data_IF_879563451864
#
_entry.id   IF_879563451864
#
_cell.length_a   1.000
_cell.length_b   1.000
_cell.length_c   1.000
_cell.angle_alpha   90.00
_cell.angle_beta   90.00
_cell.angle_gamma   90.00
#
_symmetry.space_group_name_H-M   'P 1'
#
loop_
_entity.id
_entity.type
_entity.pdbx_description
1 polymer ?
#
# COMPACT_ATOMS: atom_id res chain seq x y z
N UNK A 1 -23.43 40.84 -55.12
CA UNK A 1 -22.99 40.90 -53.99
C UNK A 1 -23.38 40.47 -52.62
N UNK A 2 -22.19 39.64 -52.11
CA UNK A 2 -22.17 38.19 -51.54
C UNK A 2 -22.56 39.04 -50.05
N UNK A 3 -23.14 38.78 -49.42
CA UNK A 3 -23.22 38.43 -47.69
C UNK A 3 -22.22 37.77 -46.71
N UNK A 4 -21.22 37.87 -46.13
CA UNK A 4 -20.45 37.04 -45.73
C UNK A 4 -20.79 36.79 -44.01
N UNK A 5 -21.44 35.97 -43.74
CA UNK A 5 -22.05 34.92 -42.62
C UNK A 5 -20.51 34.97 -41.71
N UNK A 6 -21.11 36.04 -40.88
CA UNK A 6 -19.98 35.85 -39.46
C UNK A 6 -20.08 34.67 -38.40
N UNK A 7 -19.23 33.97 -38.22
CA UNK A 7 -18.54 32.50 -37.54
C UNK A 7 -18.06 32.85 -36.09
N UNK A 8 -19.84 33.02 -35.06
CA UNK A 8 -19.63 33.45 -33.68
C UNK A 8 -18.45 32.18 -33.33
N UNK A 9 -17.79 32.79 -32.50
CA UNK A 9 -16.74 32.34 -31.34
C UNK A 9 -17.38 31.62 -30.22
N UNK A 10 -17.62 30.86 -29.77
CA UNK A 10 -17.86 30.35 -28.22
C UNK A 10 -17.08 30.78 -27.26
N UNK A 11 -17.47 31.68 -26.79
CA UNK A 11 -16.83 32.16 -25.27
C UNK A 11 -17.56 31.39 -24.36
N UNK A 12 -17.06 30.59 -24.20
CA UNK A 12 -16.94 29.51 -22.86
C UNK A 12 -16.73 30.37 -22.03
N UNK A 13 -17.11 30.60 -20.33
CA UNK A 13 -15.94 31.30 -19.01
C UNK A 13 -14.57 30.61 -19.15
N UNK A 14 -13.42 31.07 -19.12
CA UNK A 14 -12.38 30.72 -18.95
C UNK A 14 -12.28 31.22 -17.13
N UNK A 15 -12.95 29.72 -16.64
CA UNK A 15 -12.45 29.89 -14.92
C UNK A 15 -10.82 30.25 -14.80
N UNK A 16 -10.29 30.61 -14.47
CA UNK A 16 -9.12 31.46 -13.99
C UNK A 16 -9.15 31.08 -12.73
N UNK A 17 -8.78 29.54 -12.24
CA UNK A 17 -8.32 29.17 -11.16
C UNK A 17 -7.31 30.13 -10.22
N UNK A 18 -7.76 31.00 -8.91
CA UNK A 18 -6.69 31.52 -7.97
C UNK A 18 -5.92 30.61 -7.71
N UNK A 19 -4.27 31.46 -7.25
CA UNK A 19 -3.29 30.65 -6.68
C UNK A 19 -3.49 29.75 -5.64
N UNK A 20 -4.94 30.36 -4.63
CA UNK A 20 -5.42 29.64 -3.78
C UNK A 20 -5.98 28.77 -3.88
N UNK A 21 -6.12 28.75 -4.68
CA UNK A 21 -7.63 27.38 -5.28
C UNK A 21 -6.71 26.40 -5.45
N UNK A 22 -5.60 26.72 -5.93
CA UNK A 22 -4.56 25.61 -6.88
C UNK A 22 -3.59 24.92 -5.59
N UNK A 23 -3.22 26.01 -4.53
CA UNK A 23 -3.04 25.59 -3.14
C UNK A 23 -3.98 24.74 -2.17
N UNK A 24 -4.66 24.70 -2.15
CA UNK A 24 -5.90 24.47 -1.32
C UNK A 24 -6.07 22.57 -2.00
N UNK A 25 -6.35 22.37 -3.67
CA UNK A 25 -6.68 20.70 -4.29
C UNK A 25 -5.14 20.58 -3.78
N UNK A 26 -3.97 21.36 -4.11
CA UNK A 26 -2.45 20.53 -3.93
C UNK A 26 -2.44 19.88 -2.12
N UNK A 27 -3.27 20.62 -1.40
CA UNK A 27 -3.02 20.72 0.01
C UNK A 27 -3.60 18.93 0.15
N UNK A 28 -4.54 19.48 -0.26
CA UNK A 28 -6.03 18.38 -0.07
C UNK A 28 -5.88 17.21 -1.13
N UNK A 29 -4.35 17.14 -2.24
CA UNK A 29 -4.07 16.00 -2.47
C UNK A 29 -2.93 14.96 -1.61
N UNK A 30 -2.61 16.17 -0.49
CA UNK A 30 -1.16 15.67 0.23
C UNK A 30 -1.65 15.18 1.42
N UNK A 31 -3.15 15.16 1.49
CA UNK A 31 -4.05 14.53 2.56
C UNK A 31 -4.71 12.92 2.55
N UNK A 32 -5.27 12.72 1.43
CA UNK A 32 -5.64 11.63 0.83
C UNK A 32 -5.32 10.86 0.83
N UNK A 33 -5.89 9.56 1.38
CA UNK A 33 -5.71 7.68 1.38
C UNK A 33 -5.80 7.34 0.36
N UNK A 34 -4.99 6.62 -0.32
CA UNK A 34 -5.51 5.70 -1.35
C UNK A 34 -4.93 4.14 -0.96
N UNK A 35 -5.63 3.03 -1.66
CA UNK A 35 -5.18 1.78 -1.66
C UNK A 35 -5.02 1.85 -3.15
N UNK A 36 -3.85 1.69 -3.73
CA UNK A 36 -3.19 0.60 -4.87
C UNK A 36 -2.46 -0.72 -5.25
N UNK A 37 -3.51 -1.06 -5.56
CA UNK A 37 -2.78 -2.68 -6.37
C UNK A 37 -2.00 -2.31 -7.53
N UNK A 38 -0.75 -2.72 -6.97
CA UNK A 38 0.61 -2.57 -8.26
C UNK A 38 0.54 -3.72 -8.67
N UNK A 39 0.49 -5.20 -8.54
CA UNK A 39 -0.22 -6.33 -8.88
C UNK A 39 -1.12 -7.17 -8.07
N UNK A 40 -1.60 -8.07 -8.78
CA UNK A 40 -2.52 -8.99 -7.87
C UNK A 40 -2.26 -10.19 -9.14
N UNK A 41 -2.08 -11.46 -8.53
CA UNK A 41 -2.47 -13.05 -9.51
C UNK A 41 -1.44 -13.81 -8.72
N UNK A 42 -1.13 -14.84 -9.23
CA UNK A 42 -0.65 -16.61 -8.85
C UNK A 42 0.73 -15.91 -9.28
N UNK A 43 1.36 -14.92 -10.04
CA UNK A 43 2.81 -14.40 -10.62
C UNK A 43 3.42 -13.45 -9.60
N UNK A 44 2.18 -12.78 -9.02
CA UNK A 44 2.88 -11.98 -7.51
C UNK A 44 2.21 -10.86 -7.29
N UNK A 45 2.17 -10.81 -5.94
CA UNK A 45 0.91 -9.60 -5.25
C UNK A 45 1.85 -8.95 -4.80
N UNK A 46 1.08 -7.33 -4.83
CA UNK A 46 1.73 -6.52 -4.17
C UNK A 46 0.79 -5.23 -4.34
N UNK A 47 0.32 -4.39 -3.44
CA UNK A 47 -0.19 -3.16 -3.22
C UNK A 47 0.42 -2.33 -2.08
N UNK A 48 -0.08 -0.81 -2.03
CA UNK A 48 0.49 0.33 -1.15
C UNK A 48 -0.52 0.87 -0.82
N UNK A 49 -0.78 1.01 0.50
CA UNK A 49 -1.40 2.52 1.53
C UNK A 49 -0.70 3.04 1.78
N UNK A 50 -1.24 4.33 1.05
CA UNK A 50 -0.58 6.12 1.04
C UNK A 50 -1.74 6.67 1.53
N UNK A 51 -1.23 8.11 2.68
CA UNK A 51 -1.75 8.97 2.85
C UNK A 51 -0.55 10.53 2.40
N UNK A 52 -0.78 11.12 1.79
CA UNK A 52 0.27 11.88 0.97
C UNK A 52 1.24 11.58 0.71
N UNK A 53 2.88 11.77 1.35
CA UNK A 53 3.77 10.92 0.87
C UNK A 53 3.94 10.21 1.50
N UNK A 54 3.46 9.65 2.59
CA UNK A 54 3.51 8.61 3.63
C UNK A 54 3.48 7.19 2.69
N UNK A 55 3.44 6.46 2.38
CA UNK A 55 3.00 4.95 2.18
C UNK A 55 3.41 3.51 3.00
N UNK A 56 2.85 2.33 2.97
CA UNK A 56 3.41 0.75 3.57
C UNK A 56 2.96 0.67 2.46
N UNK A 57 4.30 -0.61 2.29
CA UNK A 57 3.88 -1.58 0.83
C UNK A 57 3.40 -3.10 1.86
N UNK A 58 1.83 -3.47 1.27
CA UNK A 58 1.74 -4.97 1.86
C UNK A 58 1.73 -5.93 0.48
N UNK A 59 2.58 -6.80 1.04
CA UNK A 59 3.26 -8.02 -0.11
C UNK A 59 4.29 -7.47 -0.95
N UNK A 60 5.22 -8.51 -1.46
CA UNK A 60 6.47 -8.19 -2.33
C UNK A 60 6.83 -9.43 -2.85
N UNK A 61 5.42 -10.06 -3.61
CA UNK A 61 4.99 -10.62 -4.57
C UNK A 61 6.21 -10.78 -6.26
N UNK A 62 6.60 -9.52 -6.90
CA UNK A 62 7.78 -9.20 -7.80
C UNK A 62 8.86 -8.45 -7.33
N UNK A 63 9.81 -9.11 -8.26
CA UNK A 63 11.68 -8.66 -7.98
C UNK A 63 11.49 -7.24 -8.08
N UNK A 64 12.74 -6.72 -7.26
CA UNK A 64 12.95 -4.93 -6.82
C UNK A 64 12.95 -4.18 -8.76
N UNK A 65 13.05 -4.71 -9.54
CA UNK A 65 12.89 -3.69 -10.77
C UNK A 65 11.46 -3.16 -11.24
N UNK A 66 10.95 -4.40 -10.99
CA UNK A 66 9.43 -4.48 -11.11
C UNK A 66 8.70 -3.40 -10.13
N UNK A 67 8.64 -3.71 -9.00
CA UNK A 67 8.15 -2.90 -7.91
C UNK A 67 8.79 -1.22 -7.94
N UNK A 68 9.83 -1.53 -8.17
CA UNK A 68 11.02 0.15 -8.07
C UNK A 68 10.33 0.92 -9.03
N UNK A 69 9.50 0.17 -10.48
CA UNK A 69 9.36 0.93 -11.60
C UNK A 69 7.60 1.57 -11.21
N UNK A 70 6.96 0.39 -10.58
CA UNK A 70 5.54 1.03 -10.43
C UNK A 70 5.49 1.77 -9.11
N UNK A 71 6.47 1.64 -7.98
CA UNK A 71 6.94 2.91 -7.16
C UNK A 71 6.85 4.19 -8.04
N UNK A 72 8.10 4.34 -8.78
CA UNK A 72 8.24 5.45 -9.98
C UNK A 72 7.13 6.15 -10.40
N UNK A 73 6.24 5.02 -10.88
CA UNK A 73 5.67 5.75 -11.74
C UNK A 73 4.34 6.37 -10.77
N UNK A 74 4.34 5.91 -9.39
CA UNK A 74 2.98 6.48 -8.65
C UNK A 74 3.82 7.72 -7.82
N UNK A 75 5.34 8.31 -8.32
CA UNK A 75 6.26 9.08 -8.23
C UNK A 75 6.39 9.02 -6.10
N UNK A 76 6.07 7.95 -5.99
CA UNK A 76 7.03 7.20 -4.23
C UNK A 76 7.87 7.03 -4.60
N UNK A 77 8.87 7.83 -3.27
CA UNK A 77 9.89 7.71 -2.43
C UNK A 77 10.20 6.88 -1.91
N UNK A 78 11.82 5.82 -1.93
CA UNK A 78 11.61 4.82 -0.68
C UNK A 78 11.68 5.32 0.26
N UNK A 79 12.36 6.57 0.86
CA UNK A 79 12.89 7.11 1.72
C UNK A 79 10.85 7.61 2.98
N UNK A 80 10.04 7.30 1.93
CA UNK A 80 8.71 7.91 2.42
C UNK A 80 8.09 6.58 3.27
N UNK A 81 8.79 5.78 2.52
CA UNK A 81 7.94 3.95 3.40
C UNK A 81 8.06 3.99 4.63
N UNK A 82 7.12 3.65 5.54
CA UNK A 82 7.00 3.16 6.63
C UNK A 82 7.58 1.89 7.48
N UNK A 83 6.91 0.99 6.07
CA UNK A 83 7.58 -0.29 6.38
C UNK A 83 6.20 -1.31 5.47
N UNK A 84 7.05 -2.52 5.28
CA UNK A 84 6.60 -3.72 4.23
C UNK A 84 5.54 -4.58 5.38
N UNK A 85 4.75 -4.50 5.07
CA UNK A 85 3.30 -5.88 5.53
C UNK A 85 3.74 -6.72 4.70
N UNK A 86 3.81 -7.93 5.40
CA UNK A 86 3.69 -9.22 4.67
C UNK A 86 2.33 -10.12 5.44
N UNK A 87 1.66 -10.71 4.71
CA UNK A 87 0.59 -11.28 5.35
C UNK A 87 0.54 -12.81 5.52
N UNK A 88 1.89 -13.39 4.17
CA UNK A 88 2.24 -14.84 4.47
C UNK A 88 3.43 -15.16 3.65
N UNK A 89 3.36 -16.36 3.91
CA UNK A 89 5.03 -16.94 3.24
C UNK A 89 5.38 -16.88 1.97
N UNK A 90 3.63 -17.23 1.16
CA UNK A 90 4.09 -18.26 -0.03
C UNK A 90 4.61 -16.83 -1.42
N UNK A 91 5.59 -17.71 -2.45
CA UNK A 91 6.32 -17.13 -3.09
C UNK A 91 5.98 -15.83 -4.07
N UNK A 92 4.81 -16.58 -4.07
CA UNK A 92 3.51 -15.01 -5.14
C UNK A 92 3.33 -14.09 -3.97
N UNK A 93 3.74 -14.09 -2.58
CA UNK A 93 3.65 -12.53 -1.78
C UNK A 93 4.63 -12.29 -1.20
N UNK A 94 6.61 -12.99 -1.52
CA UNK A 94 7.49 -12.72 -0.69
C UNK A 94 8.63 -12.92 -1.42
N UNK A 95 8.84 -13.42 -3.07
CA UNK A 95 9.64 -14.04 -3.64
C UNK A 95 10.69 -12.87 -4.20
N UNK A 96 10.17 -11.25 -4.10
CA UNK A 96 10.36 -10.29 -4.53
C UNK A 96 11.41 -9.63 -3.50
N UNK A 97 10.98 -9.92 -1.49
CA UNK A 97 11.49 -8.96 -0.39
C UNK A 97 12.63 -8.57 -0.51
N UNK A 98 13.38 -10.50 -0.37
CA UNK A 98 14.99 -10.37 -0.06
C UNK A 98 16.07 -9.33 -1.45
N UNK A 99 15.50 -9.27 -2.31
CA UNK A 99 16.23 -8.57 -3.18
C UNK A 99 15.75 -7.12 -3.24
N UNK A 100 14.35 -7.27 -2.78
CA UNK A 100 14.34 -5.99 -2.39
C UNK A 100 14.86 -5.09 -1.14
N UNK A 101 14.92 -5.28 0.20
CA UNK A 101 15.37 -5.19 1.19
C UNK A 101 16.80 -5.23 1.18
N UNK A 102 17.65 -5.94 0.35
CA UNK A 102 18.88 -5.92 -0.18
C UNK A 102 19.47 -4.68 -0.46
N UNK A 103 18.45 -3.72 -1.36
CA UNK A 103 18.61 -2.67 -1.71
C UNK A 103 18.00 -1.48 -1.14
N UNK A 104 16.82 -1.28 -0.68
CA UNK A 104 16.40 -0.96 0.37
C UNK A 104 15.84 -1.36 1.73
N UNK A 105 16.93 -1.01 2.31
CA UNK A 105 16.74 -1.81 4.53
C UNK A 105 15.25 -1.24 4.47
N UNK A 106 14.07 -2.32 4.61
CA UNK A 106 12.80 -1.19 5.32
C UNK A 106 12.64 -2.04 6.40
N UNK A 107 11.93 -1.27 7.79
CA UNK A 107 11.44 -2.71 8.56
C UNK A 107 10.25 -3.62 7.92
N UNK A 108 10.15 -4.42 8.51
CA UNK A 108 9.39 -5.75 8.04
C UNK A 108 8.53 -6.57 9.03
N UNK A 109 6.60 -6.15 8.69
CA UNK A 109 5.86 -6.33 9.79
C UNK A 109 5.04 -7.42 9.58
N UNK A 110 4.22 -8.29 10.09
CA UNK A 110 3.55 -9.75 10.33
C UNK A 110 3.52 -10.52 10.82
N UNK A 111 2.41 -11.72 10.79
CA UNK A 111 2.56 -12.61 11.87
C UNK A 111 3.93 -13.28 12.23
N UNK A 112 3.99 -13.18 13.73
CA UNK A 112 5.24 -13.86 14.52
C UNK A 112 5.25 -15.17 13.44
N UNK A 113 5.01 -16.33 13.15
CA UNK A 113 5.20 -17.85 12.48
C UNK A 113 5.86 -17.02 10.72
N UNK A 114 5.37 -16.16 10.24
CA UNK A 114 5.48 -16.05 9.19
C UNK A 114 7.16 -15.02 9.06
N UNK A 115 7.07 -14.37 9.99
CA UNK A 115 8.32 -13.56 10.53
C UNK A 115 9.54 -14.88 10.98
N UNK A 116 9.40 -15.70 11.60
CA UNK A 116 10.39 -16.40 11.68
C UNK A 116 10.72 -17.57 10.71
N UNK A 117 9.99 -18.06 9.82
CA UNK A 117 9.66 -18.42 8.34
C UNK A 117 10.64 -17.74 7.50
N UNK A 118 10.35 -16.41 7.55
CA UNK A 118 11.10 -15.78 6.31
C UNK A 118 12.35 -15.22 6.88
N UNK A 119 13.14 -15.23 8.28
CA UNK A 119 14.28 -15.06 9.03
C UNK A 119 15.69 -16.19 8.97
N UNK A 120 14.39 -17.62 9.22
CA UNK A 120 15.09 -18.55 9.20
C UNK A 120 15.50 -19.57 7.49
N UNK A 121 14.97 -18.66 6.21
CA UNK A 121 15.06 -18.51 5.20
C UNK A 121 15.94 -17.69 4.59
N UNK A 122 16.43 -16.87 5.27
CA UNK A 122 17.51 -15.94 5.12
C UNK A 122 16.57 -15.08 3.94
N UNK A 123 15.04 -14.91 3.64
CA UNK A 123 14.40 -13.58 2.75
C UNK A 123 14.75 -12.53 3.28
N UNK A 124 14.89 -12.08 4.86
CA UNK A 124 15.29 -10.79 5.00
C UNK A 124 16.58 -10.95 5.59
N UNK A 125 17.09 -9.36 5.15
CA UNK A 125 18.71 -9.61 5.47
C UNK A 125 18.95 -8.74 7.00
N UNK A 126 19.24 -9.56 7.51
CA UNK A 126 19.89 -9.54 8.83
C UNK A 126 19.90 -7.76 9.50
N UNK A 127 20.41 -6.87 8.38
CA UNK A 127 19.90 -5.26 8.53
C UNK A 127 18.64 -4.82 7.89
N UNK A 128 17.43 -5.51 8.22
CA UNK A 128 16.56 -5.19 8.72
C UNK A 128 15.64 -5.19 9.13
N UNK A 129 14.73 -4.71 9.97
CA UNK A 129 14.22 -5.19 11.22
C UNK A 129 13.08 -5.87 11.28
N UNK A 130 12.83 -7.22 11.89
CA UNK A 130 11.47 -7.95 12.16
C UNK A 130 10.71 -7.38 12.86
N UNK A 131 9.29 -7.06 13.05
CA UNK A 131 8.57 -7.11 13.83
C UNK A 131 6.46 -7.91 13.88
N UNK A 132 6.88 -8.94 14.75
CA UNK A 132 5.90 -9.42 14.85
C UNK A 132 4.62 -8.41 15.42
N UNK A 133 3.33 -8.94 14.54
CA UNK A 133 2.21 -7.70 14.73
C UNK A 133 0.78 -8.57 15.54
N UNK A 134 0.81 -8.30 16.95
CA UNK A 134 -0.29 -9.45 17.67
C UNK A 134 -1.54 -9.09 17.05
N UNK A 135 -2.06 -10.59 16.81
CA UNK A 135 -3.33 -10.35 16.08
C UNK A 135 -4.62 -9.47 16.71
N UNK A 136 -5.65 -8.64 16.80
CA UNK A 136 -6.22 -7.77 16.99
C UNK A 136 -5.97 -6.46 18.05
N UNK A 137 -4.48 -6.60 18.12
CA UNK A 137 -4.06 -5.15 19.11
C UNK A 137 -3.34 -4.22 17.61
N UNK A 138 -3.98 -2.61 17.87
CA UNK A 138 -3.32 -1.73 17.06
C UNK A 138 -1.97 -1.15 17.39
N UNK A 139 -1.40 -1.18 16.26
CA UNK A 139 0.27 -0.65 16.58
C UNK A 139 0.74 0.43 15.56
N UNK A 140 1.49 0.98 15.56
CA UNK A 140 1.59 2.16 15.01
C UNK A 140 2.83 2.65 14.05
N UNK A 141 2.93 2.51 12.63
CA UNK A 141 3.90 2.25 12.29
C UNK A 141 4.01 3.59 11.27
N UNK A 142 4.87 4.16 11.30
CA UNK A 142 4.90 5.45 11.26
C UNK A 142 3.55 6.54 11.13
N UNK A 143 3.13 6.52 10.55
CA UNK A 143 1.73 7.66 10.36
C UNK A 143 0.24 7.15 10.07
N UNK A 144 0.51 5.51 10.51
CA UNK A 144 -0.21 4.33 10.52
C UNK A 144 -0.81 3.74 11.24
N UNK A 145 -2.14 3.65 11.69
CA UNK A 145 -2.45 2.67 12.25
C UNK A 145 -2.99 1.28 11.90
N UNK A 146 -2.06 0.19 12.34
CA UNK A 146 -2.16 -0.93 12.14
C UNK A 146 -2.40 -2.03 12.37
N UNK A 147 -3.40 -2.73 12.59
CA UNK A 147 -3.95 -3.91 13.31
C UNK A 147 -4.22 -5.56 12.33
N UNK A 148 -3.38 -6.17 12.50
CA UNK A 148 -3.66 -7.66 12.07
C UNK A 148 -4.89 -8.08 12.58
N UNK A 149 -5.18 -9.19 11.56
CA UNK A 149 -6.36 -10.06 12.47
C UNK A 149 -6.26 -11.21 11.32
N UNK A 150 -6.68 -12.72 11.91
CA UNK A 150 -6.10 -13.85 11.50
C UNK A 150 -7.12 -14.36 10.40
N UNK A 151 -6.76 -14.68 8.98
CA UNK A 151 -7.54 -14.79 8.23
C UNK A 151 -7.27 -16.53 7.82
N UNK A 152 -8.06 -17.18 7.14
CA UNK A 152 -8.26 -18.52 6.58
C UNK A 152 -7.45 -18.86 5.37
N UNK A 153 -6.61 -19.48 5.41
CA UNK A 153 -5.31 -20.23 4.50
C UNK A 153 -4.67 -21.48 5.07
N UNK A 154 -3.88 -22.03 3.89
CA UNK A 154 -3.54 -23.44 4.39
C UNK A 154 -1.75 -23.30 4.98
N UNK A 155 -1.36 -21.98 5.24
CA UNK A 155 -0.13 -21.43 5.56
C UNK A 155 -1.00 -20.60 7.11
N UNK A 156 -0.17 -20.01 8.08
CA UNK A 156 -0.61 -18.65 8.76
C UNK A 156 -0.30 -17.50 7.81
N UNK A 157 -1.58 -17.05 8.11
CA UNK A 157 -1.75 -15.73 7.23
C UNK A 157 -2.53 -14.79 7.80
N UNK A 158 -2.53 -13.09 7.71
CA UNK A 158 -3.12 -12.12 8.16
C UNK A 158 -3.74 -11.20 7.34
N UNK A 159 -4.97 -10.72 7.40
CA UNK A 159 -5.19 -9.37 7.01
C UNK A 159 -4.61 -8.52 8.01
N UNK A 160 -4.95 -7.25 7.25
CA UNK A 160 -4.71 -6.03 7.62
C UNK A 160 -6.16 -4.49 7.83
N UNK A 161 -6.06 -4.06 9.21
CA UNK A 161 -6.98 -3.17 8.86
C UNK A 161 -6.30 -1.99 9.08
N UNK A 162 -6.32 -0.61 8.44
CA UNK A 162 -5.13 -0.24 8.63
C UNK A 162 -5.82 1.10 8.52
N UNK A 163 -5.61 1.99 9.74
CA UNK A 163 -6.23 3.45 10.18
C UNK A 163 -5.27 4.47 9.42
N UNK A 164 -5.57 5.69 8.61
CA UNK A 164 -4.73 6.39 7.89
C UNK A 164 -4.91 7.73 8.86
N UNK A 165 -4.01 8.70 8.99
CA UNK A 165 -4.18 9.95 9.39
C UNK A 165 -5.66 11.11 8.97
N UNK A 166 -5.92 10.64 7.70
CA UNK A 166 -7.71 11.48 7.00
C UNK A 166 -8.57 10.67 8.00
N UNK A 167 -8.46 10.07 8.91
CA UNK A 167 -9.49 9.12 9.54
C UNK A 167 -10.64 8.18 8.82
N UNK A 168 -9.64 7.54 7.77
CA UNK A 168 -9.98 6.42 6.99
C UNK A 168 -9.55 5.19 7.33
N UNK A 169 -10.19 4.36 7.00
CA UNK A 169 -9.98 2.62 7.48
C UNK A 169 -10.26 2.02 6.14
N UNK A 170 -8.72 1.39 6.11
CA UNK A 170 -8.71 0.22 4.86
C UNK A 170 -8.42 -0.83 5.14
N UNK A 171 -8.91 -2.14 4.89
CA UNK A 171 -9.08 -3.71 5.11
C UNK A 171 -8.30 -4.16 4.11
N UNK A 172 -7.45 -4.85 4.46
CA UNK A 172 -7.11 -5.79 3.45
C UNK A 172 -6.88 -7.46 3.68
N UNK A 173 -7.28 -7.93 2.56
CA UNK A 173 -7.61 -9.73 3.24
C UNK A 173 -7.40 -10.38 1.67
N UNK A 174 -6.58 -11.17 1.85
CA UNK A 174 -5.99 -11.89 0.61
C UNK A 174 -6.13 -13.45 0.93
N UNK A 175 -6.54 -14.37 -0.49
CA UNK A 175 -6.03 -15.63 -0.26
C UNK A 175 -7.13 -16.09 0.70
N UNK A 176 -8.37 -15.75 0.74
CA UNK A 176 -9.66 -16.20 2.18
C UNK A 176 -10.23 -17.59 1.50
N UNK A 177 -9.78 -18.99 2.28
CA UNK A 177 -10.37 -19.87 2.23
C UNK A 177 -12.12 -19.63 2.28
N UNK A 178 -11.80 -18.82 3.75
CA UNK A 178 -13.29 -18.85 4.03
C UNK A 178 -13.52 -17.65 5.00
N UNK A 179 -14.27 -16.67 5.27
CA UNK A 179 -14.89 -16.05 5.47
C UNK A 179 -15.26 -15.93 7.45
N UNK A 180 -14.07 -15.88 8.09
CA UNK A 180 -13.85 -16.02 9.38
C UNK A 180 -14.64 -15.08 10.35
N UNK A 181 -15.40 -15.37 11.44
CA UNK A 181 -15.89 -14.33 12.48
C UNK A 181 -14.78 -12.86 12.55
N UNK A 182 -13.30 -13.04 12.71
CA UNK A 182 -12.15 -12.27 12.73
C UNK A 182 -12.55 -11.30 11.24
N UNK A 183 -12.56 -12.15 10.23
CA UNK A 183 -12.86 -11.37 9.03
C UNK A 183 -13.83 -10.35 8.78
N UNK A 184 -14.94 -11.12 9.81
CA UNK A 184 -16.10 -10.30 9.42
C UNK A 184 -16.19 -9.13 10.45
N UNK A 185 -15.86 -9.51 11.08
CA UNK A 185 -15.37 -8.02 12.47
C UNK A 185 -14.57 -7.17 12.05
N UNK A 186 -13.44 -7.51 11.20
CA UNK A 186 -12.42 -6.40 10.08
C UNK A 186 -12.88 -5.76 9.52
N UNK A 187 -13.75 -6.12 8.37
CA UNK A 187 -14.69 -5.36 7.31
C UNK A 187 -15.92 -4.80 7.94
N UNK A 188 -16.03 -4.37 8.78
CA UNK A 188 -17.21 -4.01 9.52
C UNK A 188 -16.99 -2.77 10.10
#
# INVERSE_FOLDING_TARGET
PLSRGGIGSPSGPCVFMTAQQTEGFYLLRFIMSEFISLYSGSSGNSSVVRCGERYLIVDMGKGVRTTGAALKELELNISDCDGILVTHEHSDHVKGLSTFLKKYPLPVYGAEETLEFLDANGVVPATCDLTALTPGREEDIGVFGVKAFPTSHDVPCVGYRIHTPDEKTMTIATDLGVLTPAVHEALS
#
